data_IF_904800844449
#
_entry.id   IF_904800844449
#
_cell.length_a   1.000
_cell.length_b   1.000
_cell.length_c   1.000
_cell.angle_alpha   90.00
_cell.angle_beta   90.00
_cell.angle_gamma   90.00
#
_symmetry.space_group_name_H-M   'P 1'
#
loop_
_entity.id
_entity.type
_entity.pdbx_description
1 polymer ?
#
# COMPACT_ATOMS: atom_id res chain seq x y z
N UNK A 1 4.24 -13.24 -4.68
CA UNK A 1 2.94 -13.62 -5.24
C UNK A 1 2.69 -14.79 -4.74
N UNK A 2 2.96 -16.65 -5.00
CA UNK A 2 2.43 -17.35 -4.04
C UNK A 2 1.90 -17.64 -3.23
N UNK A 3 2.58 -16.91 -2.78
CA UNK A 3 1.77 -17.07 -0.94
C UNK A 3 0.63 -16.25 -0.99
N UNK A 4 0.28 -14.93 -1.82
CA UNK A 4 -0.85 -14.43 -1.29
C UNK A 4 -1.84 -15.27 -1.97
N UNK A 5 -1.34 -15.47 -3.47
CA UNK A 5 -2.26 -16.56 -4.34
C UNK A 5 -3.27 -17.29 -3.12
N UNK A 6 -2.27 -18.76 -2.54
CA UNK A 6 -2.32 -19.41 -1.71
C UNK A 6 -3.19 -18.64 -0.80
N UNK A 7 -3.33 -17.83 0.16
CA UNK A 7 -3.98 -17.24 1.29
C UNK A 7 -5.41 -16.70 0.54
N UNK A 8 -5.30 -16.18 -0.63
CA UNK A 8 -7.12 -15.81 -1.82
C UNK A 8 -7.17 -17.58 -1.30
N UNK A 9 -6.80 -18.31 -1.88
CA UNK A 9 -7.77 -19.49 -2.09
C UNK A 9 -8.07 -20.18 -1.15
N UNK A 10 -7.06 -20.26 0.14
CA UNK A 10 -7.83 -21.31 1.59
C UNK A 10 -8.94 -20.28 2.04
N UNK A 11 -8.86 -18.65 1.78
CA UNK A 11 -10.32 -17.55 1.90
C UNK A 11 -11.03 -18.06 1.48
N UNK A 12 -11.18 -17.87 0.30
CA UNK A 12 -12.75 -18.91 -0.48
C UNK A 12 -12.82 -20.13 -0.09
N UNK A 13 -12.34 -21.13 0.15
CA UNK A 13 -12.87 -22.27 0.86
C UNK A 13 -13.41 -22.44 1.91
N UNK A 14 -12.35 -21.44 2.61
CA UNK A 14 -13.25 -21.43 4.37
C UNK A 14 -14.76 -20.66 3.97
N UNK A 15 -15.30 -20.42 2.84
CA UNK A 15 -16.14 -19.59 2.77
C UNK A 15 -17.51 -20.32 1.49
N UNK A 16 -16.75 -21.54 1.22
CA UNK A 16 -17.22 -22.87 0.43
C UNK A 16 -18.67 -22.49 -0.04
N UNK A 17 -19.64 -21.65 1.20
CA UNK A 17 -21.44 -22.59 0.90
C UNK A 17 -21.87 -21.01 0.94
N UNK A 18 -21.16 -19.68 1.15
CA UNK A 18 -21.33 -18.33 1.63
C UNK A 18 -21.47 -17.34 -0.21
N UNK A 19 -22.40 -16.52 -0.23
CA UNK A 19 -21.98 -15.52 -1.53
C UNK A 19 -21.05 -14.46 -0.49
N UNK A 20 -19.98 -14.63 -2.06
CA UNK A 20 -18.91 -14.08 -1.71
C UNK A 20 -18.74 -12.77 -2.79
N UNK A 21 -18.53 -11.92 -2.28
CA UNK A 21 -17.98 -10.91 -3.16
C UNK A 21 -16.46 -10.89 -3.69
N UNK A 22 -16.47 -11.20 -5.16
CA UNK A 22 -15.17 -11.62 -5.54
C UNK A 22 -14.24 -10.63 -5.54
N UNK A 23 -14.73 -9.20 -5.96
CA UNK A 23 -13.91 -8.25 -6.38
C UNK A 23 -13.30 -7.69 -4.98
N UNK A 24 -13.95 -7.56 -4.05
CA UNK A 24 -13.34 -7.66 -2.46
C UNK A 24 -12.29 -8.18 -2.11
N UNK A 25 -12.38 -9.86 -2.10
CA UNK A 25 -11.41 -10.57 -2.10
C UNK A 25 -9.85 -10.42 -3.09
N UNK A 26 -10.76 -10.14 -4.11
CA UNK A 26 -9.20 -10.07 -4.94
C UNK A 26 -8.42 -8.85 -4.80
N UNK A 27 -9.43 -7.65 -4.03
CA UNK A 27 -8.77 -6.58 -4.52
C UNK A 27 -7.96 -6.18 -3.32
N UNK A 28 -8.22 -7.33 -2.21
CA UNK A 28 -7.55 -7.11 -0.92
C UNK A 28 -6.21 -8.33 -1.60
N UNK A 29 -6.58 -8.96 -1.96
CA UNK A 29 -5.34 -9.67 -2.55
C UNK A 29 -4.29 -8.92 -3.53
N UNK A 30 -4.45 -8.34 -4.49
CA UNK A 30 -3.94 -7.07 -5.23
C UNK A 30 -3.05 -6.19 -4.49
N UNK A 31 -3.62 -5.32 -3.53
CA UNK A 31 -2.82 -4.50 -2.53
C UNK A 31 -1.63 -5.20 -1.89
N UNK A 32 -2.09 -6.44 -1.54
CA UNK A 32 -1.28 -7.42 -0.32
C UNK A 32 0.31 -7.38 -1.54
N UNK A 33 -0.36 -8.07 -3.04
CA UNK A 33 0.71 -8.55 -3.58
C UNK A 33 1.39 -6.95 -4.65
N UNK A 34 1.08 -5.65 -4.10
CA UNK A 34 1.76 -4.62 -4.71
C UNK A 34 2.51 -3.57 -3.98
N UNK A 35 2.04 -4.23 -2.80
CA UNK A 35 2.50 -3.03 -1.66
C UNK A 35 3.83 -4.43 -0.80
N UNK A 36 3.65 -5.70 -1.35
CA UNK A 36 5.10 -6.55 -0.93
C UNK A 36 6.23 -6.27 -2.10
N UNK A 37 5.38 -6.48 -3.09
CA UNK A 37 6.26 -6.44 -4.39
C UNK A 37 6.81 -4.71 -4.73
N UNK A 38 6.65 -3.78 -5.08
CA UNK A 38 6.67 -2.47 -4.97
C UNK A 38 7.15 -1.52 -4.13
N UNK A 39 6.45 -1.93 -2.86
CA UNK A 39 6.50 -0.80 -1.34
C UNK A 39 7.58 -2.13 -0.77
N UNK A 40 7.54 -3.26 -0.80
CA UNK A 40 8.38 -4.19 0.08
C UNK A 40 7.83 -4.24 1.24
N UNK A 41 6.84 -3.83 1.59
CA UNK A 41 6.33 -3.56 3.12
C UNK A 41 4.39 -4.70 2.99
N UNK A 42 4.82 -5.56 4.25
CA UNK A 42 3.70 -6.32 4.02
C UNK A 42 2.68 -5.27 4.59
N UNK A 43 1.48 -5.43 3.72
CA UNK A 43 0.31 -4.28 3.85
C UNK A 43 -0.85 -5.31 5.12
N UNK A 44 -0.55 -6.77 4.61
CA UNK A 44 -1.86 -7.52 5.28
C UNK A 44 -3.17 -7.13 5.16
N UNK A 45 -3.60 -6.77 4.35
CA UNK A 45 -4.77 -6.23 4.08
C UNK A 45 -5.76 -7.72 3.83
N UNK A 46 -5.92 -8.48 3.19
CA UNK A 46 -6.49 -9.81 2.87
C UNK A 46 -6.77 -10.23 4.89
N UNK A 47 -6.12 -9.77 5.37
CA UNK A 47 -6.06 -9.78 7.18
C UNK A 47 -6.69 -8.99 7.73
N UNK A 48 -7.65 -7.95 7.29
CA UNK A 48 -8.52 -6.98 7.65
C UNK A 48 -7.38 -6.05 8.37
N UNK A 49 -5.82 -6.02 8.53
CA UNK A 49 -5.06 -5.12 9.08
C UNK A 49 -5.26 -3.56 8.86
N UNK A 50 -5.70 -3.94 7.28
CA UNK A 50 -5.15 -2.24 6.63
C UNK A 50 -6.32 -1.86 6.06
N UNK A 51 -7.44 -1.76 6.92
CA UNK A 51 -8.73 -1.57 6.54
C UNK A 51 -8.71 0.14 6.07
N UNK A 52 -7.93 0.88 6.56
CA UNK A 52 -8.37 2.32 7.05
C UNK A 52 -7.07 2.91 5.76
N UNK A 53 -6.22 2.13 4.95
CA UNK A 53 -5.84 2.44 3.89
C UNK A 53 -6.51 2.00 3.04
N UNK A 54 -7.04 0.26 3.01
CA UNK A 54 -7.92 -0.14 1.92
C UNK A 54 -9.07 0.83 1.37
N UNK A 55 -9.69 1.20 2.83
CA UNK A 55 -10.79 2.32 2.40
C UNK A 55 -10.64 3.81 1.70
N UNK A 56 -9.47 4.52 1.72
CA UNK A 56 -8.81 5.36 0.93
C UNK A 56 -8.88 4.95 -0.35
N UNK A 57 -7.98 3.98 -0.34
CA UNK A 57 -7.50 3.70 -1.76
C UNK A 57 -8.69 3.31 -2.88
N UNK A 58 -9.88 2.63 -2.34
CA UNK A 58 -11.30 2.50 -2.55
C UNK A 58 -11.91 4.14 -3.60
N UNK A 59 -11.58 4.47 -1.90
CA UNK A 59 -12.83 5.89 -1.70
C UNK A 59 -11.67 6.86 -3.34
N UNK A 60 -10.68 7.14 -2.86
CA UNK A 60 -9.67 7.97 -3.99
C UNK A 60 -9.97 7.33 -5.55
N UNK A 61 -9.97 5.88 -5.87
CA UNK A 61 -10.28 5.16 -6.81
C UNK A 61 -11.78 6.09 -7.41
N UNK A 62 -13.04 5.59 -6.38
CA UNK A 62 -13.93 5.72 -6.67
C UNK A 62 -14.38 7.40 -7.06
N UNK A 63 -13.52 8.51 -6.53
CA UNK A 63 -14.08 9.96 -6.09
C UNK A 63 -12.61 10.05 -7.58
N UNK A 64 -11.78 9.53 -8.35
CA UNK A 64 -10.83 9.52 -9.58
C UNK A 64 -11.87 9.33 -10.64
N UNK A 65 -12.82 8.15 -10.43
CA UNK A 65 -13.84 8.02 -12.04
C UNK A 65 -14.60 8.65 -11.70
N UNK A 66 -15.05 9.33 -10.58
CA UNK A 66 -16.29 10.21 -10.78
C UNK A 66 -16.02 11.41 -11.40
N UNK A 67 -14.63 12.11 -10.88
CA UNK A 67 -13.84 13.44 -11.75
C UNK A 67 -13.60 13.25 -13.15
N UNK A 68 -13.49 12.34 -13.61
CA UNK A 68 -12.63 11.47 -14.79
C UNK A 68 -14.49 11.34 -15.99
N UNK A 69 -15.79 11.25 -15.28
CA UNK A 69 -16.43 10.85 -16.23
C UNK A 69 -17.52 12.54 -16.08
N UNK A 70 -16.96 13.82 -15.14
CA UNK A 70 -17.73 14.83 -15.08
C UNK A 70 -16.39 15.97 -15.65
N UNK A 71 -16.57 15.93 -16.76
CA UNK A 71 -15.93 17.48 -17.61
C UNK A 71 -15.90 18.63 -16.89
N UNK A 72 -16.85 18.83 -16.44
CA UNK A 72 -16.54 20.69 -15.48
C UNK A 72 -15.81 20.43 -14.33
N UNK A 73 -15.83 18.87 -13.70
CA UNK A 73 -15.03 18.59 -12.34
C UNK A 73 -13.25 18.69 -12.69
N UNK A 74 -13.24 18.92 -13.83
CA UNK A 74 -11.50 18.37 -14.55
C UNK A 74 -10.59 19.45 -13.71
N UNK A 75 -11.27 21.08 -13.67
CA UNK A 75 -10.22 21.59 -12.97
C UNK A 75 -10.45 21.79 -11.52
N UNK A 76 -8.90 21.46 -11.05
CA UNK A 76 -8.75 21.34 -9.81
C UNK A 76 -9.28 22.07 -8.52
N UNK A 77 -9.58 23.46 -9.10
CA UNK A 77 -10.15 24.43 -7.94
C UNK A 77 -11.85 24.33 -7.78
N UNK A 78 -12.21 24.01 -9.11
CA UNK A 78 -14.17 23.78 -8.99
C UNK A 78 -13.83 22.52 -8.48
N UNK A 79 -13.04 21.27 -8.56
CA UNK A 79 -13.53 20.17 -8.23
C UNK A 79 -13.28 20.08 -6.19
N UNK A 80 -12.37 21.05 -5.88
CA UNK A 80 -11.75 21.32 -4.72
C UNK A 80 -13.14 22.03 -3.77
N UNK A 81 -13.71 22.95 -4.30
CA UNK A 81 -15.05 23.44 -3.59
C UNK A 81 -16.20 22.68 -3.53
N UNK A 82 -16.24 21.26 -4.61
CA UNK A 82 -17.44 20.27 -3.97
C UNK A 82 -16.95 19.72 -3.01
N UNK A 83 -18.33 19.03 -2.44
CA UNK A 83 -17.90 18.06 -1.44
C UNK A 83 -17.16 16.71 -1.73
N UNK A 84 -17.39 16.51 -2.88
CA UNK A 84 -16.48 15.50 -3.36
C UNK A 84 -15.20 15.48 -3.78
N UNK A 85 -14.60 16.70 -3.86
CA UNK A 85 -13.63 17.09 -4.05
C UNK A 85 -12.67 17.47 -2.69
N UNK A 86 -13.47 17.53 -1.30
CA UNK A 86 -13.44 17.86 0.11
C UNK A 86 -12.20 16.55 0.75
N UNK A 87 -13.58 15.33 0.32
CA UNK A 87 -13.40 14.18 0.24
C UNK A 87 -12.25 13.45 0.08
N UNK A 88 -12.22 13.80 -1.49
CA UNK A 88 -11.18 12.99 -2.18
C UNK A 88 -9.60 13.73 -1.31
N UNK A 89 -9.47 14.88 -0.93
CA UNK A 89 -8.10 15.52 -0.24
C UNK A 89 -7.88 15.04 0.83
N UNK A 90 -8.89 15.16 1.95
CA UNK A 90 -8.93 13.93 3.14
C UNK A 90 -8.53 12.48 2.73
N UNK A 91 -8.87 11.67 2.07
CA UNK A 91 -8.64 10.37 1.64
C UNK A 91 -7.54 10.43 0.94
N UNK A 92 -6.80 11.55 -0.20
CA UNK A 92 -5.55 11.27 -0.69
C UNK A 92 -4.23 11.91 0.41
N UNK A 93 -4.47 12.53 1.26
CA UNK A 93 -3.76 12.97 2.47
C UNK A 93 -3.40 11.63 3.08
N UNK A 94 -4.12 11.46 3.65
CA UNK A 94 -3.95 9.79 4.33
C UNK A 94 -3.28 8.78 3.45
N UNK A 95 -3.38 8.68 2.27
CA UNK A 95 -2.79 7.77 1.43
C UNK A 95 -1.15 8.38 1.01
N UNK A 96 -1.07 9.65 0.72
CA UNK A 96 0.20 10.08 1.07
C UNK A 96 0.66 9.91 2.61
N UNK A 97 0.23 10.08 3.37
CA UNK A 97 0.73 10.06 4.62
C UNK A 97 1.73 8.53 4.57
N UNK A 98 0.88 7.64 4.08
CA UNK A 98 0.96 6.03 4.50
C UNK A 98 2.13 5.52 3.49
N UNK A 99 2.12 6.59 2.19
CA UNK A 99 3.36 5.93 1.78
C UNK A 99 4.45 6.79 1.89
N UNK A 100 4.69 8.00 1.84
CA UNK A 100 5.38 8.65 2.92
C UNK A 100 6.77 8.13 3.95
N UNK A 101 5.37 7.92 4.66
CA UNK A 101 6.09 6.71 5.91
C UNK A 101 6.60 5.34 5.69
N UNK A 102 6.47 4.90 4.58
CA UNK A 102 7.02 4.01 4.34
C UNK A 102 8.35 4.00 3.56
N UNK A 103 8.62 5.46 2.87
CA UNK A 103 9.58 5.83 2.05
C UNK A 103 10.39 6.34 3.14
N UNK A 104 9.99 6.82 4.10
CA UNK A 104 11.11 7.24 5.33
C UNK A 104 11.41 6.05 5.65
N UNK A 105 10.88 5.03 6.40
CA UNK A 105 11.48 3.57 6.85
C UNK A 105 12.24 2.83 6.16
N UNK A 106 12.08 2.92 4.51
CA UNK A 106 13.50 2.50 4.04
C UNK A 106 14.17 2.98 3.49
N UNK A 107 14.46 4.42 3.14
CA UNK A 107 15.82 4.99 3.79
C UNK A 107 16.68 5.05 5.11
N UNK A 108 15.83 4.81 5.66
CA UNK A 108 16.17 4.41 7.09
C UNK A 108 16.53 3.15 7.24
N UNK A 109 16.59 2.06 6.88
CA UNK A 109 16.73 1.16 6.33
C UNK A 109 17.97 0.61 6.05
N UNK A 110 17.90 1.66 4.75
CA UNK A 110 19.41 1.48 4.08
C UNK A 110 20.52 2.24 4.69
N UNK A 111 20.05 3.33 5.45
CA UNK A 111 21.01 3.71 6.07
C UNK A 111 22.08 3.17 6.92
N UNK A 112 21.22 2.30 7.48
CA UNK A 112 21.54 1.07 8.64
C UNK A 112 22.22 -0.04 8.35
N UNK A 113 21.81 -0.43 6.88
CA UNK A 113 22.10 -1.40 6.34
C UNK A 113 23.70 -1.11 5.74
N UNK A 114 24.27 0.17 5.56
CA UNK A 114 25.50 0.87 4.80
C UNK A 114 25.70 0.91 6.06
N UNK A 115 25.49 1.83 7.19
CA UNK A 115 26.28 1.64 8.68
C UNK A 115 27.20 0.07 8.62
N UNK A 116 26.15 -0.53 8.69
CA UNK A 116 26.60 -2.20 9.06
C UNK A 116 27.76 -2.81 7.73
N UNK A 117 27.39 -2.59 6.96
CA UNK A 117 27.75 -3.00 5.94
C UNK A 117 29.88 -2.61 6.04
N UNK A 118 29.77 -1.10 6.49
CA UNK A 118 31.40 -0.54 6.91
C UNK A 118 31.87 -0.85 8.27
N UNK A 119 30.65 -1.16 9.48
CA UNK A 119 31.46 -1.85 10.64
C UNK A 119 32.15 -3.41 10.24
N UNK A 120 31.53 -4.08 9.24
CA UNK A 120 31.89 -5.41 8.66
C UNK A 120 33.07 -5.06 7.65
N UNK A 121 33.25 -4.66 7.11
CA UNK A 121 34.42 -4.40 6.32
C UNK A 121 35.95 -3.40 7.30
N UNK A 122 35.72 -3.07 8.25
CA UNK A 122 36.49 -2.59 9.09
C UNK A 122 37.02 -3.68 9.78
N UNK A 123 36.09 -4.72 10.71
CA UNK A 123 36.47 -5.48 11.35
C UNK A 123 37.34 -6.90 10.50
N UNK A 124 37.08 -7.27 9.28
CA UNK A 124 37.63 -8.30 8.41
C UNK A 124 39.04 -7.20 8.46
N UNK A 125 39.11 -6.30 7.67
CA UNK A 125 40.94 -5.51 7.74
C UNK A 125 41.37 -5.77 8.76
N UNK A 126 40.81 -5.59 10.35
CA UNK A 126 41.21 -5.65 11.31
C UNK A 126 41.80 -6.97 11.54
N UNK A 127 40.77 -7.98 11.01
CA UNK A 127 41.41 -9.36 11.14
C UNK A 127 42.52 -10.03 10.38
N UNK A 128 42.63 -9.39 9.41
CA UNK A 128 43.62 -9.83 8.19
C UNK A 128 44.74 -8.80 8.26
N UNK A 129 44.89 -8.15 9.08
CA UNK A 129 46.44 -7.23 9.39
C UNK A 129 47.10 -7.97 11.23
N UNK A 130 46.96 -9.02 11.88
CA UNK A 130 47.35 -9.75 12.79
C UNK A 130 48.09 -10.92 12.33
#
# INVERSE_FOLDING_TARGET
>A
MERHARKLVTKLLKKRDEEINIHEVVTLCALDVICETAMGVELRAQDDLSKDYVNCVKRVGILTVYRMQNLYLHRDWIFGLTPKGVEFKKHLKELHHYTLNIIRERKQMYKESKIKMAEIEVEDANKKGL
#
